data_IF_551590393199
#
_entry.id   IF_551590393199
#
_cell.length_a   1.000
_cell.length_b   1.000
_cell.length_c   1.000
_cell.angle_alpha   90.00
_cell.angle_beta   90.00
_cell.angle_gamma   90.00
#
_symmetry.space_group_name_H-M   'P 1'
#
loop_
_entity.id
_entity.type
_entity.pdbx_description
1 polymer ?
#
# COMPACT_ATOMS: atom_id res chain seq x y z
N UNK A 1 -9.25 16.86 -83.52
CA UNK A 1 -10.55 17.13 -83.72
C UNK A 1 -11.10 16.17 -82.62
N UNK A 2 -12.06 16.71 -82.19
CA UNK A 2 -13.77 16.22 -80.92
C UNK A 2 -13.34 15.53 -79.66
N UNK A 3 -13.18 16.75 -78.69
CA UNK A 3 -13.89 15.86 -77.28
C UNK A 3 -15.22 15.58 -78.17
N UNK A 4 -16.04 15.50 -76.96
CA UNK A 4 -16.25 15.02 -75.26
C UNK A 4 -16.79 13.64 -75.16
N UNK A 5 -17.05 13.36 -73.92
CA UNK A 5 -17.65 13.54 -73.08
C UNK A 5 -17.65 12.44 -71.33
N UNK A 6 -17.93 13.14 -70.34
CA UNK A 6 -18.20 12.38 -69.06
C UNK A 6 -19.56 12.04 -69.34
N UNK A 7 -20.19 11.48 -68.04
CA UNK A 7 -20.35 10.71 -66.32
C UNK A 7 -20.51 9.65 -66.06
N UNK A 8 -20.50 9.09 -64.90
CA UNK A 8 -20.43 8.28 -64.65
C UNK A 8 -20.60 8.39 -62.72
N UNK A 9 -20.68 8.87 -61.83
CA UNK A 9 -22.26 8.46 -61.21
C UNK A 9 -20.64 7.91 -60.16
N UNK A 10 -21.59 8.72 -58.71
CA UNK A 10 -21.24 8.33 -57.21
C UNK A 10 -21.31 6.95 -56.84
N UNK A 11 -20.42 6.58 -55.78
CA UNK A 11 -20.75 5.79 -54.97
C UNK A 11 -19.72 6.21 -53.34
N UNK A 12 -19.42 6.74 -52.48
CA UNK A 12 -19.33 6.62 -51.09
C UNK A 12 -19.67 5.38 -50.52
N UNK A 13 -18.88 4.77 -50.20
CA UNK A 13 -19.01 3.86 -49.20
C UNK A 13 -18.62 3.96 -47.68
N UNK A 14 -19.55 4.43 -46.98
CA UNK A 14 -19.79 4.22 -45.44
C UNK A 14 -18.52 4.32 -44.58
N UNK A 15 -18.64 5.92 -43.99
CA UNK A 15 -17.57 5.98 -42.93
C UNK A 15 -18.56 4.50 -41.70
N UNK A 16 -17.86 4.04 -41.70
CA UNK A 16 -17.78 2.36 -40.75
C UNK A 16 -17.15 3.47 -39.48
N UNK A 17 -18.40 3.62 -38.27
CA UNK A 17 -18.18 4.20 -37.17
C UNK A 17 -17.58 2.95 -36.75
N UNK A 18 -16.14 2.90 -36.16
CA UNK A 18 -15.33 2.38 -35.07
C UNK A 18 -16.48 2.62 -33.85
N UNK A 19 -16.84 1.42 -33.25
CA UNK A 19 -17.23 1.11 -31.47
C UNK A 19 -16.63 1.73 -31.06
N UNK A 20 -16.94 2.92 -30.27
CA UNK A 20 -16.18 3.57 -29.34
C UNK A 20 -16.46 2.26 -28.12
N UNK A 21 -14.77 1.77 -27.56
CA UNK A 21 -14.45 0.92 -26.60
C UNK A 21 -15.53 1.38 -25.37
N UNK A 22 -16.31 0.69 -24.77
CA UNK A 22 -16.59 1.20 -23.29
C UNK A 22 -15.69 1.59 -22.36
N UNK A 23 -15.58 3.05 -22.36
CA UNK A 23 -14.49 3.15 -20.78
C UNK A 23 -14.40 1.96 -19.70
N UNK A 24 -13.27 1.24 -19.83
CA UNK A 24 -13.16 0.14 -18.90
C UNK A 24 -13.76 1.07 -17.48
N UNK A 25 -14.76 0.22 -16.47
CA UNK A 25 -15.38 0.96 -15.36
C UNK A 25 -13.52 1.48 -14.09
N UNK A 26 -13.60 2.92 -14.16
CA UNK A 26 -12.69 3.16 -13.39
C UNK A 26 -12.61 2.49 -12.13
N UNK A 27 -11.12 1.50 -12.23
CA UNK A 27 -10.85 1.05 -11.28
C UNK A 27 -10.98 1.94 -9.88
N UNK A 28 -12.18 1.52 -9.03
CA UNK A 28 -12.02 2.16 -8.04
C UNK A 28 -10.63 2.12 -7.66
N UNK A 29 -10.04 3.07 -6.73
CA UNK A 29 -8.95 3.49 -5.85
C UNK A 29 -9.11 1.73 -4.52
N UNK A 30 -8.30 0.92 -4.74
CA UNK A 30 -8.70 -0.02 -3.09
C UNK A 30 -9.07 0.25 -1.96
N UNK A 31 -8.55 1.56 -2.09
CA UNK A 31 -9.19 2.30 -0.72
C UNK A 31 -10.61 1.81 -0.08
N UNK A 32 -11.42 1.61 -1.55
CA UNK A 32 -12.94 2.10 -0.84
C UNK A 32 -13.53 0.78 -1.15
N UNK A 33 -12.89 -0.40 -1.19
CA UNK A 33 -13.60 -1.75 -1.37
C UNK A 33 -13.26 -2.26 -0.04
N UNK A 34 -14.39 -2.52 0.95
CA UNK A 34 -14.49 -3.57 2.12
C UNK A 34 -13.80 -4.18 3.05
N UNK A 35 -12.64 -2.46 3.53
CA UNK A 35 -11.89 -2.62 5.12
C UNK A 35 -11.90 -1.45 5.27
N UNK A 36 -12.76 -0.53 5.64
CA UNK A 36 -13.07 1.02 6.30
C UNK A 36 -12.59 0.16 7.87
N UNK A 37 -12.14 1.16 8.60
CA UNK A 37 -11.86 1.20 9.66
C UNK A 37 -13.07 0.80 10.89
N UNK A 38 -14.13 1.61 10.10
CA UNK A 38 -15.27 1.09 10.82
C UNK A 38 -15.74 -0.05 11.02
N UNK A 39 -15.63 -0.77 9.73
CA UNK A 39 -16.04 -2.06 9.55
C UNK A 39 -15.18 -3.52 10.32
N UNK A 40 -13.97 -2.95 10.29
CA UNK A 40 -13.07 -3.39 11.12
C UNK A 40 -13.45 -3.53 12.75
N UNK A 41 -13.74 -2.05 13.00
CA UNK A 41 -14.26 -1.77 14.34
C UNK A 41 -15.12 -2.45 15.37
N UNK A 42 -15.88 -2.94 14.33
CA UNK A 42 -17.09 -3.76 14.83
C UNK A 42 -16.76 -5.55 15.01
N UNK A 43 -15.49 -5.48 14.47
CA UNK A 43 -14.77 -6.86 15.30
C UNK A 43 -14.16 -7.12 15.83
N UNK A 44 -14.22 -5.59 16.52
CA UNK A 44 -13.15 -5.49 17.57
C UNK A 44 -14.22 -5.98 19.30
N UNK A 45 -14.21 -7.37 19.02
CA UNK A 45 -15.07 -7.74 20.61
C UNK A 45 -14.34 -7.40 21.75
N UNK A 46 -14.43 -7.14 22.73
CA UNK A 46 -13.78 -7.01 24.05
C UNK A 46 -13.00 -7.79 24.81
N UNK A 47 -12.88 -9.74 23.93
CA UNK A 47 -12.21 -10.33 24.99
C UNK A 47 -11.12 -10.37 23.63
N UNK A 48 -10.41 -9.62 22.48
CA UNK A 48 -10.15 -9.64 21.66
C UNK A 48 -9.03 -8.78 22.11
N UNK A 49 -8.90 -7.98 22.95
CA UNK A 49 -8.48 -6.92 24.20
C UNK A 49 -7.68 -7.47 24.78
N UNK A 50 -6.71 -7.69 24.71
CA UNK A 50 -6.03 -8.36 25.80
C UNK A 50 -5.21 -6.88 26.69
N UNK A 51 -5.51 -6.46 27.38
CA UNK A 51 -4.83 -5.93 28.16
C UNK A 51 -3.90 -5.91 29.51
N UNK A 52 -2.71 -6.15 28.86
CA UNK A 52 -1.56 -6.35 29.93
C UNK A 52 -0.86 -5.57 30.47
N UNK A 53 -0.07 -5.33 31.58
CA UNK A 53 0.63 -4.60 32.26
C UNK A 53 1.56 -3.59 30.64
N UNK A 54 1.27 -2.53 30.54
CA UNK A 54 1.89 -2.04 29.09
C UNK A 54 1.33 -2.32 27.74
N UNK A 55 0.26 -2.83 27.61
CA UNK A 55 -0.05 -3.29 26.00
C UNK A 55 -1.86 -3.60 25.90
N UNK A 56 -1.89 -3.61 24.85
CA UNK A 56 -3.10 -4.33 24.12
C UNK A 56 -2.69 -5.32 23.12
N UNK A 57 -3.48 -5.88 22.89
CA UNK A 57 -3.58 -7.03 21.68
C UNK A 57 -4.92 -6.23 21.24
N UNK A 58 -4.78 -6.82 19.79
CA UNK A 58 -6.27 -7.16 18.60
C UNK A 58 -6.24 -7.66 17.59
N UNK A 59 -7.30 -8.34 16.91
CA UNK A 59 -6.97 -9.15 16.24
C UNK A 59 -7.98 -8.57 14.71
N UNK A 60 -7.46 -7.98 13.65
CA UNK A 60 -8.74 -6.93 12.74
C UNK A 60 -8.25 -7.60 11.30
N UNK A 61 -9.65 -7.28 10.65
CA UNK A 61 -9.60 -7.81 8.94
C UNK A 61 -8.51 -6.92 8.69
N UNK A 62 -7.18 -7.20 8.15
CA UNK A 62 -6.29 -6.06 7.40
C UNK A 62 -6.34 -6.44 5.51
N UNK A 63 -6.87 -5.56 4.80
CA UNK A 63 -6.60 -5.63 3.16
C UNK A 63 -6.82 -6.82 2.70
N UNK A 64 -5.76 -7.76 2.26
CA UNK A 64 -6.17 -9.10 1.93
C UNK A 64 -6.07 -10.62 2.61
N UNK A 65 -5.97 -10.03 3.98
CA UNK A 65 -5.48 -11.46 4.58
C UNK A 65 -6.59 -11.79 5.11
N UNK A 66 -6.53 -12.90 4.62
CA UNK A 66 -7.48 -14.54 4.76
C UNK A 66 -7.61 -14.76 6.16
N UNK A 67 -7.12 -14.00 7.16
CA UNK A 67 -7.23 -14.02 8.59
C UNK A 67 -7.12 -12.72 9.49
N UNK A 68 -7.76 -12.77 10.28
CA UNK A 68 -7.59 -11.43 11.51
C UNK A 68 -6.07 -11.29 11.26
N UNK A 69 -5.30 -9.96 11.08
CA UNK A 69 -3.72 -9.34 11.54
C UNK A 69 -3.84 -9.22 12.76
N UNK A 70 -2.87 -10.03 13.43
CA UNK A 70 -2.90 -9.96 15.11
C UNK A 70 -2.21 -8.61 15.17
N UNK A 71 -2.66 -7.47 15.77
CA UNK A 71 -1.79 -5.95 16.48
C UNK A 71 -1.28 -6.06 18.12
N UNK A 72 -0.48 -5.75 18.24
CA UNK A 72 -0.23 -5.39 19.61
C UNK A 72 0.31 -4.11 19.50
N UNK A 73 -0.15 -3.01 20.78
CA UNK A 73 0.30 -1.72 20.60
C UNK A 73 0.86 -1.71 22.18
N UNK A 74 1.97 -1.05 21.79
CA UNK A 74 2.48 -1.11 23.66
C UNK A 74 2.59 0.54 24.05
N UNK A 75 1.98 0.53 24.97
CA UNK A 75 2.55 2.09 25.44
C UNK A 75 3.74 2.29 26.73
N UNK A 76 4.19 3.48 26.33
CA UNK A 76 5.52 3.67 27.08
C UNK A 76 5.12 5.06 28.19
N UNK A 77 4.18 5.48 28.55
CA UNK A 77 3.52 6.38 29.52
C UNK A 77 1.78 6.14 29.49
N UNK A 78 1.72 6.46 30.84
CA UNK A 78 0.06 6.47 31.16
C UNK A 78 -0.86 7.50 30.61
N UNK A 79 -0.29 8.71 30.05
CA UNK A 79 -1.21 9.80 29.55
C UNK A 79 -0.83 9.26 28.18
N UNK A 80 -0.65 8.41 27.78
CA UNK A 80 -0.53 7.97 25.98
C UNK A 80 -2.07 8.08 24.96
N UNK A 81 -1.72 8.13 23.98
CA UNK A 81 -3.12 8.06 22.82
C UNK A 81 -4.44 7.14 23.58
N UNK A 82 -5.36 7.58 22.47
CA UNK A 82 -6.11 6.73 23.55
C UNK A 82 -6.02 5.10 22.80
N UNK A 83 -6.95 4.12 23.35
CA UNK A 83 -6.93 2.59 22.77
C UNK A 83 -7.44 2.55 21.26
N UNK A 84 -8.86 3.32 21.21
CA UNK A 84 -9.31 3.24 19.56
C UNK A 84 -8.44 3.81 18.33
N UNK A 85 -7.83 4.94 19.03
CA UNK A 85 -7.17 5.80 18.05
C UNK A 85 -5.44 5.00 17.40
N UNK A 86 -5.16 4.26 18.65
CA UNK A 86 -4.00 3.50 18.51
C UNK A 86 -3.99 2.72 18.08
N UNK A 87 -5.48 1.61 18.14
CA UNK A 87 -5.88 0.69 16.85
C UNK A 87 -5.79 1.37 15.22
N UNK A 88 -6.57 1.93 15.41
CA UNK A 88 -6.76 2.80 14.03
C UNK A 88 -5.27 3.60 13.27
N UNK A 89 -4.48 4.14 14.07
CA UNK A 89 -3.17 4.04 13.41
C UNK A 89 -2.56 3.18 13.00
N UNK A 90 -2.48 2.14 14.13
CA UNK A 90 -1.91 0.70 13.51
C UNK A 90 -2.58 -0.13 12.17
N UNK A 91 -4.01 -0.33 12.17
CA UNK A 91 -4.98 -0.57 11.20
C UNK A 91 -4.54 0.25 9.81
N UNK A 92 -4.44 1.69 9.73
CA UNK A 92 -3.65 2.78 8.71
C UNK A 92 -2.62 2.32 8.10
N UNK A 93 -1.54 2.06 9.57
CA UNK A 93 -0.24 1.47 8.68
C UNK A 93 0.02 0.29 8.29
N UNK A 94 -1.12 -1.15 8.51
CA UNK A 94 -0.72 -2.01 8.26
C UNK A 94 -1.48 -2.10 6.87
N UNK A 95 -2.22 -1.17 6.61
CA UNK A 95 -2.65 -0.85 4.40
C UNK A 95 -1.86 -0.18 4.59
N UNK A 96 -1.11 0.61 4.64
CA UNK A 96 -0.36 2.02 4.01
C UNK A 96 1.05 0.94 3.31
N UNK A 97 1.34 -0.32 4.60
CA UNK A 97 2.30 -0.37 4.68
C UNK A 97 2.94 -1.84 3.14
N UNK A 98 1.63 -2.35 3.03
CA UNK A 98 0.84 -3.27 1.40
C UNK A 98 1.33 -2.52 0.25
N UNK A 99 0.80 -1.46 0.53
CA UNK A 99 0.64 -0.51 -1.12
C UNK A 99 2.35 0.08 -0.80
N UNK A 100 3.11 0.13 0.24
CA UNK A 100 4.18 0.58 -0.23
C UNK A 100 5.00 -0.43 -1.01
N UNK A 101 4.95 -1.31 -0.69
CA UNK A 101 5.82 -2.90 -1.18
C UNK A 101 5.41 -2.48 -2.87
N UNK A 102 3.78 -2.67 -3.16
CA UNK A 102 3.31 -2.97 -4.10
C UNK A 102 4.74 -1.10 -5.27
N UNK A 103 4.17 -0.32 -4.68
CA UNK A 103 5.17 0.75 -4.86
C UNK A 103 6.17 0.48 -5.61
N UNK A 104 7.29 0.15 -4.33
CA UNK A 104 8.82 -0.13 -4.54
C UNK A 104 8.82 -1.38 -5.69
N UNK A 105 7.89 -2.56 -5.44
CA UNK A 105 7.83 -3.21 -6.68
C UNK A 105 7.69 -2.43 -7.91
N UNK A 106 7.05 -1.60 -8.39
CA UNK A 106 6.79 -1.08 -9.48
C UNK A 106 5.77 -1.87 -9.77
N UNK A 107 4.61 -1.88 -9.33
CA UNK A 107 3.23 -2.51 -9.63
C UNK A 107 1.77 -1.20 -9.43
N UNK A 108 2.02 -0.60 -8.28
CA UNK A 108 1.34 0.82 -7.91
C UNK A 108 2.13 2.08 -8.35
N UNK A 109 1.42 2.94 -8.45
CA UNK A 109 1.36 4.60 -7.94
C UNK A 109 1.79 4.83 -7.27
N UNK A 110 2.90 5.76 -7.03
CA UNK A 110 2.81 6.12 -5.46
C UNK A 110 2.09 7.31 -5.00
N UNK A 111 0.65 7.72 -6.54
CA UNK A 111 -0.17 8.94 -6.03
C UNK A 111 -1.02 8.89 -4.57
N UNK A 112 -1.12 7.59 -4.34
CA UNK A 112 -2.22 7.21 -3.34
C UNK A 112 -1.24 7.56 -1.84
N UNK A 113 -0.09 7.46 -1.76
CA UNK A 113 0.53 7.64 -0.53
C UNK A 113 0.64 8.60 -0.24
N UNK A 114 0.40 10.03 -0.81
CA UNK A 114 0.85 11.58 -0.64
C UNK A 114 -0.30 11.40 0.51
N UNK A 115 -1.39 11.12 0.92
CA UNK A 115 -2.35 11.47 1.77
C UNK A 115 -1.42 10.63 3.19
N UNK A 116 -1.09 10.15 2.79
CA UNK A 116 -0.55 8.79 4.73
C UNK A 116 0.90 9.19 4.64
N UNK A 117 1.49 9.61 3.90
CA UNK A 117 3.61 9.85 3.95
C UNK A 117 3.90 10.90 3.52
N UNK A 118 4.68 12.03 4.49
CA UNK A 118 5.25 12.62 3.90
C UNK A 118 5.98 12.71 2.33
N UNK A 119 6.02 13.81 1.62
CA UNK A 119 6.32 13.61 0.32
C UNK A 119 7.59 13.36 0.04
N UNK A 120 8.63 13.54 1.34
CA UNK A 120 10.37 13.54 0.83
C UNK A 120 10.47 11.78 1.11
N UNK A 121 9.34 11.12 1.85
CA UNK A 121 9.29 9.51 1.86
C UNK A 121 8.51 8.94 0.99
N UNK A 122 7.53 9.54 0.16
CA UNK A 122 7.31 9.02 -1.27
C UNK A 122 8.45 9.39 -2.28
N UNK A 123 8.92 10.09 -2.33
CA UNK A 123 10.10 10.51 -3.15
C UNK A 123 11.36 9.68 -2.95
N UNK A 124 11.72 9.21 -1.84
CA UNK A 124 12.63 8.06 -1.42
C UNK A 124 11.74 6.45 -1.69
N UNK A 125 10.85 6.41 -1.75
CA UNK A 125 10.33 4.80 -2.14
C UNK A 125 10.56 4.81 -3.45
N UNK A 126 9.83 5.90 -4.32
CA UNK A 126 10.06 6.14 -5.71
C UNK A 126 11.68 5.87 -6.07
N UNK A 127 12.78 6.57 -5.40
CA UNK A 127 13.60 6.46 -5.95
C UNK A 127 14.46 4.81 -6.05
N UNK A 128 14.14 4.51 -4.49
CA UNK A 128 14.32 2.79 -4.24
C UNK A 128 13.75 1.84 -4.84
N UNK A 129 12.73 2.16 -5.79
CA UNK A 129 12.15 1.19 -6.78
C UNK A 129 12.95 1.15 -8.42
N UNK A 130 12.93 2.53 -8.73
CA UNK A 130 14.01 2.62 -9.60
C UNK A 130 15.62 1.91 -9.36
N UNK A 131 15.98 2.12 -8.16
CA UNK A 131 17.66 1.42 -8.28
C UNK A 131 16.99 -0.38 -8.09
N UNK A 132 16.07 -0.53 -7.62
CA UNK A 132 16.04 -2.28 -7.57
C UNK A 132 15.78 -2.78 -9.36
N UNK A 133 14.96 -1.61 -9.62
CA UNK A 133 14.42 -2.05 -11.17
C UNK A 133 15.96 -2.38 -12.17
N UNK A 134 16.76 -1.08 -11.40
CA UNK A 134 17.94 -1.15 -12.39
C UNK A 134 19.34 -2.34 -11.53
N UNK A 135 19.08 -2.55 -10.25
CA UNK A 135 19.72 -3.94 -9.90
C UNK A 135 19.62 -5.12 -10.47
N UNK A 136 18.55 -5.20 -11.34
CA UNK A 136 17.66 -6.37 -11.53
C UNK A 136 18.35 -7.61 -12.36
N UNK A 137 19.34 -7.24 -13.64
CA UNK A 137 20.02 -7.82 -13.95
C UNK A 137 21.10 -8.53 -13.45
N UNK A 138 21.39 -7.74 -11.94
CA UNK A 138 22.84 -8.25 -11.07
C UNK A 138 22.21 -8.89 -10.06
N UNK A 139 20.88 -9.17 -9.78
CA UNK A 139 20.01 -9.93 -8.74
C UNK A 139 21.01 -10.95 -7.85
N UNK A 140 21.64 -12.04 -8.79
CA UNK A 140 22.15 -12.78 -8.61
C UNK A 140 23.94 -12.69 -8.24
N UNK A 141 24.40 -11.60 -8.29
CA UNK A 141 25.84 -10.76 -8.12
C UNK A 141 26.05 -10.57 -6.88
N UNK A 142 26.78 -10.89 -5.93
CA UNK A 142 27.41 -11.13 -4.16
C UNK A 142 27.74 -9.84 -4.38
N UNK A 143 28.25 -8.98 -5.29
CA UNK A 143 28.68 -7.44 -5.35
C UNK A 143 27.04 -6.90 -5.01
N UNK A 144 25.63 -7.33 -5.51
CA UNK A 144 24.52 -5.96 -5.29
C UNK A 144 24.09 -6.38 -4.11
N UNK A 145 23.60 -5.57 -3.71
CA UNK A 145 22.96 -4.87 -2.22
C UNK A 145 21.81 -6.04 -1.35
N UNK A 146 21.86 -6.05 -0.53
CA UNK A 146 21.63 -7.34 0.08
C UNK A 146 19.71 -6.95 0.02
N UNK A 147 19.85 -5.80 0.01
CA UNK A 147 18.28 -5.22 0.06
C UNK A 147 17.70 -4.82 -1.27
N UNK A 148 18.68 -5.06 -2.92
CA UNK A 148 18.30 -4.95 -4.16
C UNK A 148 18.36 -6.21 -4.09
N UNK A 149 18.83 -7.19 -3.75
CA UNK A 149 18.32 -9.18 -3.79
C UNK A 149 17.57 -8.97 -3.13
N UNK A 150 16.97 -8.57 -2.14
CA UNK A 150 16.01 -9.05 -1.39
C UNK A 150 14.45 -8.86 -2.04
N UNK A 151 13.79 -7.33 -2.37
CA UNK A 151 13.41 -6.41 -2.95
C UNK A 151 12.98 -7.15 -4.56
N UNK A 152 14.14 -6.93 -5.16
CA UNK A 152 14.28 -7.23 -6.63
C UNK A 152 13.62 -8.95 -6.87
N UNK A 153 13.78 -9.79 -6.28
CA UNK A 153 13.15 -11.28 -6.07
C UNK A 153 11.79 -10.82 -5.64
N UNK A 154 10.79 -9.69 -5.35
CA UNK A 154 9.64 -9.34 -5.56
C UNK A 154 8.96 -9.16 -6.14
N UNK A 155 9.67 -8.14 -7.54
CA UNK A 155 9.19 -7.59 -8.53
C UNK A 155 8.79 -8.39 -9.24
N UNK A 156 9.05 -9.98 -9.62
CA UNK A 156 8.40 -10.33 -10.35
C UNK A 156 7.09 -11.43 -9.54
N UNK A 157 7.12 -11.70 -8.50
CA UNK A 157 5.86 -11.92 -7.78
C UNK A 157 4.65 -11.39 -8.22
N UNK A 158 3.23 -12.41 -8.29
CA UNK A 158 1.75 -11.89 -9.04
C UNK A 158 0.95 -11.87 -7.46
N UNK A 159 1.53 -12.39 -6.60
CA UNK A 159 1.03 -12.08 -5.09
C UNK A 159 1.27 -10.87 -4.65
N UNK A 160 -0.27 -10.65 -4.31
CA UNK A 160 -0.31 -9.29 -3.35
C UNK A 160 0.27 -9.14 -1.74
N UNK A 161 0.50 -7.91 -1.44
CA UNK A 161 1.52 -8.10 -0.07
C UNK A 161 0.09 -8.29 0.81
N UNK A 162 0.59 -8.83 1.83
CA UNK A 162 -0.38 -9.36 2.74
C UNK A 162 0.24 -9.22 4.17
N UNK A 163 -0.59 -8.40 5.09
CA UNK A 163 -0.13 -8.11 6.34
C UNK A 163 -0.32 -9.53 7.30
N UNK A 164 0.45 -9.51 7.92
CA UNK A 164 0.68 -10.88 9.25
C UNK A 164 0.89 -10.40 10.57
N UNK A 165 1.35 -9.87 10.87
CA UNK A 165 1.69 -8.92 12.47
C UNK A 165 1.67 -7.59 12.14
N UNK A 166 1.46 -6.74 13.26
CA UNK A 166 1.54 -5.57 13.41
C UNK A 166 2.21 -4.83 14.55
N UNK A 167 3.01 -4.72 15.08
CA UNK A 167 3.65 -4.37 16.42
C UNK A 167 3.90 -2.61 16.46
N UNK A 168 3.24 -1.92 17.31
CA UNK A 168 3.15 -0.73 17.54
C UNK A 168 3.77 -0.34 19.02
N UNK A 169 4.40 0.95 19.16
CA UNK A 169 4.98 1.74 20.27
C UNK A 169 4.44 2.62 20.52
N UNK A 170 3.11 3.63 21.04
CA UNK A 170 3.01 4.59 21.50
C UNK A 170 4.19 4.88 22.10
N UNK A 171 4.48 6.48 21.45
CA UNK A 171 5.68 7.10 22.32
C UNK A 171 5.23 8.46 23.66
N UNK A 172 3.98 8.74 22.18
CA UNK A 172 2.99 9.82 23.08
C UNK A 172 1.78 10.02 22.52
N UNK A 173 1.20 11.26 22.95
CA UNK A 173 -0.30 11.52 22.09
C UNK A 173 -0.10 11.27 20.59
N UNK A 174 1.12 12.29 20.11
CA UNK A 174 1.62 12.47 18.90
C UNK A 174 2.12 11.97 18.17
N UNK A 175 3.06 10.46 18.85
CA UNK A 175 3.80 9.81 17.94
C UNK A 175 4.14 8.44 18.53
N UNK A 176 4.00 7.38 17.60
CA UNK A 176 3.32 5.85 17.02
C UNK A 176 4.76 5.28 16.32
N UNK A 177 5.59 4.79 16.71
CA UNK A 177 6.53 3.50 16.05
C UNK A 177 5.67 2.45 15.83
N UNK A 178 5.76 2.25 14.22
CA UNK A 178 5.00 1.11 13.87
C UNK A 178 5.84 -0.14 13.08
N UNK A 179 5.55 -1.23 13.54
CA UNK A 179 6.20 -1.95 12.63
C UNK A 179 5.32 -3.25 12.01
N UNK A 180 5.19 -3.04 10.69
CA UNK A 180 4.29 -4.27 9.92
C UNK A 180 5.14 -5.17 9.36
N UNK A 181 4.88 -6.21 9.76
CA UNK A 181 5.35 -7.85 9.20
C UNK A 181 4.15 -8.15 7.95
N UNK A 182 5.02 -8.68 7.05
CA UNK A 182 4.53 -9.07 5.98
C UNK A 182 4.53 -10.32 4.99
N UNK A 183 3.72 -10.51 4.11
CA UNK A 183 4.16 -11.72 3.02
C UNK A 183 3.67 -11.30 1.60
N UNK A 184 4.72 -11.56 1.05
CA UNK A 184 4.09 -11.65 -0.47
C UNK A 184 4.42 -13.39 -1.38
N UNK A 185 3.54 -14.02 -1.48
CA UNK A 185 3.97 -15.26 -1.92
C UNK A 185 4.67 -16.13 -0.40
N UNK A 186 5.41 -17.14 -0.69
CA UNK A 186 6.69 -17.71 0.14
C UNK A 186 7.56 -16.07 0.89
N UNK A 187 7.38 -15.84 0.31
CA UNK A 187 8.45 -13.71 0.96
C UNK A 187 8.31 -13.29 2.16
N UNK A 188 9.06 -13.54 3.15
CA UNK A 188 8.92 -12.41 4.31
C UNK A 188 9.12 -10.72 3.73
N UNK A 189 8.56 -9.69 4.18
CA UNK A 189 8.83 -8.85 4.11
C UNK A 189 8.34 -7.87 5.21
N UNK A 190 8.71 -6.39 5.72
CA UNK A 190 8.51 -6.12 6.62
C UNK A 190 8.29 -4.11 5.81
N UNK A 191 7.74 -3.47 7.04
CA UNK A 191 7.87 -2.31 6.86
C UNK A 191 7.84 -1.43 8.27
N UNK A 192 8.96 -0.80 8.45
CA UNK A 192 9.04 0.11 10.14
C UNK A 192 9.03 1.89 9.02
N UNK A 193 7.95 2.00 10.26
CA UNK A 193 6.89 3.47 10.41
C UNK A 193 7.17 4.32 11.69
N UNK A 194 7.04 5.63 11.56
CA UNK A 194 6.88 6.54 12.19
C UNK A 194 5.75 7.36 11.54
N UNK A 195 4.87 7.09 12.27
CA UNK A 195 3.46 8.01 12.64
C UNK A 195 3.54 9.40 13.34
N UNK A 196 3.21 10.38 12.94
CA UNK A 196 3.35 11.85 13.56
C UNK A 196 1.62 12.19 13.37
N UNK A 197 1.18 12.80 14.71
CA UNK A 197 0.02 14.09 14.66
C UNK A 197 0.64 14.90 14.13
N UNK A 198 -0.19 15.45 12.78
CA UNK A 198 0.51 17.07 12.07
C UNK A 198 -0.95 17.55 12.09
N UNK A 199 -1.44 18.70 13.21
CA UNK A 199 -2.76 18.79 13.12
C UNK A 199 -3.26 18.25 13.85
N UNK A 200 -4.68 17.62 12.73
CA UNK A 200 -5.61 16.92 12.96
C UNK A 200 -5.92 15.45 12.62
N UNK A 201 -4.52 15.11 11.87
CA UNK A 201 -4.29 14.39 10.98
C UNK A 201 -3.06 13.22 11.46
N UNK A 202 -2.73 12.01 11.32
CA UNK A 202 -1.92 10.81 11.53
C UNK A 202 -1.20 10.92 10.17
N UNK A 203 0.34 11.25 10.35
CA UNK A 203 1.16 11.12 9.42
C UNK A 203 2.54 10.58 9.16
N UNK A 204 2.34 9.43 8.71
CA UNK A 204 3.61 8.87 8.33
C UNK A 204 4.91 9.64 8.12
N UNK A 205 6.15 10.27 9.00
CA UNK A 205 7.08 10.62 8.44
C UNK A 205 8.19 9.56 8.74
N UNK A 206 8.22 8.68 8.21
CA UNK A 206 9.01 7.66 8.31
C UNK A 206 8.70 6.72 7.86
N UNK A 207 9.14 6.11 6.53
CA UNK A 207 8.77 4.58 5.97
C UNK A 207 10.22 3.84 5.86
N UNK A 208 10.41 2.87 6.23
CA UNK A 208 11.65 2.00 5.47
C UNK A 208 11.09 0.90 5.21
N UNK A 209 11.35 -0.11 4.53
CA UNK A 209 11.43 -1.32 4.25
C UNK A 209 12.39 -2.65 4.13
N UNK A 210 12.05 -3.50 3.88
CA UNK A 210 12.84 -4.78 3.44
C UNK A 210 12.15 -6.13 3.59
#
# INVERSE_FOLDING_TARGET
MTHPSHPSERTHPDRTHAPTKPASPGRRSPLHSETSWESARRVVDATTCLIGDGYIEAHLPIGLSPQPVPIRVSYVSEEDLDIDESLRVSYVAASIATLVIDVVRGRLSPDGLHRFIEGSYVTKLVSLSSLIAECQPYISSKKTSWLCRRMGKLRGVEAPPVSRRVRSIVKSRDIMDINVSMMVDVRRCWSSMKWERQGSRWMCTLCDIG
#
